data_IF_081449608941
#
_entry.id   IF_081449608941
#
_cell.length_a   1.000
_cell.length_b   1.000
_cell.length_c   1.000
_cell.angle_alpha   90.00
_cell.angle_beta   90.00
_cell.angle_gamma   90.00
#
_symmetry.space_group_name_H-M   'P 1'
#
loop_
_entity.id
_entity.type
_entity.pdbx_description
1 polymer ?
#
# COMPACT_ATOMS: atom_id res chain seq x y z
N UNK A 1 -4.82 12.01 1.77
CA UNK A 1 -3.64 10.88 2.16
C UNK A 1 -4.25 9.47 2.40
N UNK A 2 -4.17 8.61 1.88
CA UNK A 2 -4.89 7.08 2.31
C UNK A 2 -3.93 6.13 2.18
N UNK A 3 -4.10 5.13 2.89
CA UNK A 3 -2.85 3.99 2.76
C UNK A 3 -3.97 2.61 2.43
N UNK A 4 -3.07 2.00 1.60
CA UNK A 4 -3.83 0.73 1.37
C UNK A 4 -3.31 -0.50 1.61
N UNK A 5 -3.51 -1.53 2.33
CA UNK A 5 -2.96 -2.63 3.07
C UNK A 5 -3.73 -3.69 2.69
N UNK A 6 -2.97 -3.94 1.96
CA UNK A 6 -3.30 -6.16 1.40
C UNK A 6 -2.49 -6.82 2.24
N UNK A 7 -3.30 -8.06 3.05
CA UNK A 7 -2.34 -9.04 3.69
C UNK A 7 -2.82 -9.98 3.74
N UNK A 8 -1.90 -11.13 3.80
CA UNK A 8 -1.99 -12.70 3.17
C UNK A 8 -1.02 -12.93 4.42
N UNK A 9 -1.47 -14.32 4.30
CA UNK A 9 -0.50 -15.21 5.56
C UNK A 9 0.93 -15.20 5.33
N UNK A 10 1.34 -14.88 4.60
CA UNK A 10 3.26 -14.99 4.34
C UNK A 10 3.30 -13.79 3.73
N UNK A 11 2.40 -12.50 3.40
CA UNK A 11 3.36 -11.17 2.62
C UNK A 11 2.38 -10.16 3.02
N UNK A 12 3.10 -8.94 3.39
CA UNK A 12 1.75 -7.50 3.19
C UNK A 12 2.26 -7.08 2.14
N UNK A 13 0.97 -6.49 1.49
CA UNK A 13 1.54 -4.98 0.29
C UNK A 13 0.74 -4.26 0.80
N UNK A 14 1.67 -3.22 0.54
CA UNK A 14 1.45 -1.50 1.44
C UNK A 14 1.50 -0.52 -0.19
N UNK A 15 0.75 0.45 0.13
CA UNK A 15 0.44 1.59 -1.00
C UNK A 15 0.30 2.87 -0.69
N UNK A 16 0.99 4.20 -0.60
CA UNK A 16 0.18 5.25 -0.36
C UNK A 16 -0.48 6.13 -1.46
N UNK A 17 -1.57 6.32 -1.12
CA UNK A 17 -2.31 7.22 -1.80
C UNK A 17 -2.00 8.83 -1.90
N UNK A 18 -1.55 9.92 -2.80
CA UNK A 18 -1.90 11.09 -2.55
C UNK A 18 -2.90 11.90 -3.64
N UNK A 19 -3.87 12.47 -3.75
CA UNK A 19 -4.61 13.08 -4.31
C UNK A 19 -4.94 11.97 -5.92
N UNK A 20 -5.22 10.83 -5.68
CA UNK A 20 -6.12 10.09 -6.22
C UNK A 20 -4.55 9.27 -6.97
N UNK A 21 -3.36 9.76 -6.85
CA UNK A 21 -2.77 9.36 -7.35
C UNK A 21 -2.14 7.77 -6.14
N UNK A 22 -0.79 7.11 -7.00
CA UNK A 22 0.22 6.26 -6.07
C UNK A 22 1.95 6.49 -5.98
N UNK A 23 2.09 7.11 -4.76
CA UNK A 23 3.38 7.65 -4.21
C UNK A 23 4.24 6.80 -3.67
N UNK A 24 3.75 5.76 -3.03
CA UNK A 24 4.57 4.89 -2.89
C UNK A 24 4.42 3.54 -2.73
N UNK A 25 5.06 2.28 -2.66
CA UNK A 25 4.56 1.01 -2.42
C UNK A 25 5.39 0.46 -1.36
N UNK A 26 5.36 -0.40 -0.95
CA UNK A 26 5.87 -1.83 0.19
C UNK A 26 5.51 -2.69 -0.23
N UNK A 27 6.60 -3.36 0.48
CA UNK A 27 6.15 -5.56 0.20
C UNK A 27 6.91 -5.61 1.34
N UNK A 28 6.46 -6.85 1.71
CA UNK A 28 7.06 -7.70 3.15
C UNK A 28 7.13 -8.77 2.79
#
# INVERSE_FOLDING_TARGET
MLIGIDVGGTTTDAVLIRNGEVCSTAKV
#
